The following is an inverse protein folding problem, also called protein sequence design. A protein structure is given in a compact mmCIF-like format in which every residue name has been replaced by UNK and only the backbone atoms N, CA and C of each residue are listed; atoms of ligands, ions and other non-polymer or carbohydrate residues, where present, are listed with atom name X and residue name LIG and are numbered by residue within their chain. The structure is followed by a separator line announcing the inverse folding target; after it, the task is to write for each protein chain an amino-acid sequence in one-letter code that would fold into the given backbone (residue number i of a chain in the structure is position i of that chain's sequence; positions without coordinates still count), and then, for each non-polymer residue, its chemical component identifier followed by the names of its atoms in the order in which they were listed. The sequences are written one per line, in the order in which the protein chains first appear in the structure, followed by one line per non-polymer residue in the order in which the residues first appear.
data_IF_735027394938
#
_entry.id   IF_735027394938
#
_cell.length_a   1.000
_cell.length_b   1.000
_cell.length_c   1.000
_cell.angle_alpha   90.00
_cell.angle_beta   90.00
_cell.angle_gamma   90.00
#
_symmetry.space_group_name_H-M   'P 1'
#
loop_
_entity.id
_entity.type
_entity.pdbx_description
1 polymer ?
#
# COMPACT_ATOMS: atom_id res chain seq x y z
N UNK A 1 -50.64 -8.36 105.67
CA UNK A 1 -49.68 -8.33 106.69
C UNK A 1 -48.51 -7.59 107.02
N UNK A 2 -48.72 -6.83 106.73
CA UNK A 2 -47.96 -5.43 108.10
C UNK A 2 -46.67 -6.12 107.90
N UNK A 3 -45.66 -5.48 107.91
CA UNK A 3 -45.20 -4.74 109.18
C UNK A 3 -43.88 -3.86 108.58
N UNK A 4 -43.98 -2.45 109.12
CA UNK A 4 -42.34 -1.84 109.16
C UNK A 4 -41.60 -2.12 110.38
N UNK A 5 -40.93 -2.09 109.92
CA UNK A 5 -39.24 -1.68 110.83
C UNK A 5 -38.52 -0.80 110.25
N UNK A 6 -39.09 0.60 110.84
CA UNK A 6 -37.93 1.69 110.93
C UNK A 6 -36.44 0.89 111.88
N UNK A 7 -35.52 1.15 111.29
CA UNK A 7 -34.31 1.91 112.45
C UNK A 7 -33.57 2.78 112.11
N UNK A 8 -33.71 4.51 112.34
CA UNK A 8 -32.74 5.47 112.30
C UNK A 8 -32.05 5.22 113.07
N UNK A 9 -30.45 5.76 112.32
CA UNK A 9 -29.43 6.15 112.54
C UNK A 9 -29.26 7.60 112.07
N UNK A 10 -29.19 8.48 112.76
CA UNK A 10 -28.73 9.66 112.56
C UNK A 10 -27.39 9.89 113.61
N UNK A 11 -25.99 10.50 113.21
CA UNK A 11 -25.93 11.70 112.29
C UNK A 11 -24.33 11.00 111.71
N UNK A 12 -22.99 11.67 111.26
CA UNK A 12 -22.60 12.96 111.02
C UNK A 12 -22.43 13.63 110.12
N UNK A 13 -22.31 14.57 109.43
CA UNK A 13 -21.30 15.58 108.65
C UNK A 13 -20.92 14.80 107.55
N UNK A 14 -21.41 15.30 106.06
CA UNK A 14 -20.29 17.08 105.65
C UNK A 14 -21.49 17.38 104.38
N UNK A 15 -21.71 18.56 104.24
CA UNK A 15 -21.78 19.69 103.33
C UNK A 15 -20.96 19.40 102.07
N UNK A 16 -21.52 18.84 101.32
CA UNK A 16 -21.17 19.85 99.60
C UNK A 16 -22.65 19.55 98.76
N UNK A 17 -23.00 20.89 98.60
CA UNK A 17 -24.36 20.41 97.53
C UNK A 17 -22.87 20.48 96.93
N UNK A 18 -22.95 20.02 95.44
CA UNK A 18 -22.50 19.57 94.25
C UNK A 18 -23.28 19.24 93.04
N UNK A 19 -24.31 20.23 92.53
CA UNK A 19 -24.75 20.09 90.75
C UNK A 19 -24.93 18.76 90.10
N UNK A 20 -25.86 18.97 89.73
CA UNK A 20 -25.94 17.67 88.64
C UNK A 20 -25.26 18.10 87.31
N UNK A 21 -24.01 17.59 87.32
CA UNK A 21 -23.23 18.22 85.62
C UNK A 21 -23.95 17.56 84.69
N UNK A 22 -24.23 18.68 83.65
CA UNK A 22 -24.46 17.78 82.58
C UNK A 22 -23.49 17.97 81.96
N UNK A 23 -23.29 16.36 81.90
CA UNK A 23 -22.61 15.74 80.67
C UNK A 23 -22.49 16.82 79.24
N UNK A 24 -21.50 17.11 79.20
CA UNK A 24 -21.91 18.67 77.88
C UNK A 24 -20.57 17.69 77.56
N UNK A 25 -21.46 16.62 75.92
CA UNK A 25 -20.52 16.33 75.21
C UNK A 25 -19.72 17.65 74.40
N UNK A 26 -18.74 17.01 74.30
CA UNK A 26 -17.47 18.14 73.94
C UNK A 26 -18.32 18.81 72.24
N UNK A 27 -18.47 20.14 72.28
CA UNK A 27 -19.33 20.31 71.36
C UNK A 27 -18.18 20.61 69.92
N UNK A 28 -16.92 20.43 70.04
CA UNK A 28 -16.20 20.88 69.12
C UNK A 28 -15.48 19.20 68.23
N UNK A 29 -15.61 17.91 68.90
CA UNK A 29 -15.23 16.79 68.11
C UNK A 29 -16.15 16.52 67.05
N UNK A 30 -17.54 16.69 67.11
CA UNK A 30 -17.71 16.54 65.95
C UNK A 30 -18.02 17.56 64.96
N UNK A 31 -17.63 18.85 65.09
CA UNK A 31 -17.20 19.70 64.20
C UNK A 31 -16.01 19.50 63.37
N UNK A 32 -15.03 18.82 63.84
CA UNK A 32 -13.60 18.51 63.51
C UNK A 32 -13.88 17.51 62.75
N UNK A 33 -14.54 16.43 62.96
CA UNK A 33 -14.73 15.29 62.02
C UNK A 33 -15.67 16.14 60.83
N UNK A 34 -16.83 16.52 60.84
CA UNK A 34 -17.10 16.80 59.59
C UNK A 34 -16.76 17.94 58.77
N UNK A 35 -15.71 18.80 59.01
CA UNK A 35 -14.61 19.54 58.37
C UNK A 35 -13.87 18.73 57.63
N UNK A 36 -13.39 17.01 58.33
CA UNK A 36 -12.54 16.47 57.69
C UNK A 36 -13.21 15.56 56.19
N UNK A 37 -14.61 15.44 56.86
CA UNK A 37 -15.43 14.62 55.55
C UNK A 37 -16.35 15.45 54.74
N UNK A 38 -16.31 16.62 54.88
CA UNK A 38 -16.60 17.77 53.86
C UNK A 38 -15.32 17.72 53.19
N UNK A 39 -13.76 18.08 53.62
CA UNK A 39 -12.84 17.90 53.02
C UNK A 39 -12.44 17.14 51.56
N UNK A 40 -12.95 15.60 52.25
CA UNK A 40 -13.11 14.20 51.70
C UNK A 40 -13.39 14.12 50.30
N UNK A 41 -14.75 14.67 50.96
CA UNK A 41 -15.93 14.59 49.96
C UNK A 41 -15.53 15.39 48.52
N UNK A 42 -15.06 16.84 48.55
CA UNK A 42 -14.80 17.67 47.90
C UNK A 42 -13.61 17.28 47.24
N UNK A 43 -12.55 16.23 48.43
CA UNK A 43 -11.15 15.94 47.62
C UNK A 43 -11.83 14.77 46.17
N UNK A 44 -12.68 14.06 46.46
CA UNK A 44 -13.39 13.01 46.05
C UNK A 44 -13.87 13.42 44.54
N UNK A 45 -15.01 14.62 44.86
CA UNK A 45 -15.43 15.49 43.57
C UNK A 45 -14.65 16.12 42.78
N UNK A 46 -13.50 16.38 43.44
CA UNK A 46 -12.10 17.36 42.44
C UNK A 46 -11.93 16.13 41.87
N UNK A 47 -11.23 14.92 41.99
CA UNK A 47 -10.75 13.95 41.72
C UNK A 47 -11.72 13.18 40.37
N UNK A 48 -12.68 13.14 41.03
CA UNK A 48 -14.29 12.85 39.83
C UNK A 48 -13.81 14.13 39.06
N UNK A 49 -14.08 15.23 38.90
CA UNK A 49 -14.24 16.35 37.76
C UNK A 49 -12.67 16.29 36.76
N UNK A 50 -11.67 15.86 37.41
CA UNK A 50 -10.19 15.83 36.85
C UNK A 50 -10.24 14.74 36.00
N UNK A 51 -11.01 13.35 36.48
CA UNK A 51 -11.53 12.28 35.56
C UNK A 51 -11.63 12.50 34.67
N UNK A 52 -13.17 13.01 34.86
CA UNK A 52 -13.89 13.61 33.41
C UNK A 52 -13.41 14.40 32.67
N UNK A 53 -12.63 15.10 32.82
CA UNK A 53 -12.05 16.34 32.48
C UNK A 53 -10.53 15.41 31.28
N UNK A 54 -10.07 14.80 32.04
CA UNK A 54 -8.83 14.31 31.44
C UNK A 54 -9.15 12.87 29.93
N UNK A 55 -10.64 11.73 30.32
CA UNK A 55 -11.26 11.63 29.52
C UNK A 55 -12.06 12.23 28.41
N UNK A 56 -12.06 13.38 28.34
CA UNK A 56 -13.31 14.32 27.52
C UNK A 56 -11.54 15.03 27.13
N UNK A 57 -10.64 15.65 27.56
CA UNK A 57 -9.51 15.98 26.42
C UNK A 57 -9.03 14.29 26.04
N UNK A 58 -8.86 13.27 26.29
CA UNK A 58 -8.30 11.71 25.58
C UNK A 58 -9.40 11.55 24.15
N UNK A 59 -10.66 11.84 24.89
CA UNK A 59 -11.67 11.36 23.53
C UNK A 59 -11.47 12.56 22.51
N UNK A 60 -11.41 14.29 22.95
CA UNK A 60 -11.55 15.07 21.88
C UNK A 60 -9.94 15.39 21.15
N UNK A 61 -8.40 14.35 21.65
CA UNK A 61 -7.68 14.07 20.66
C UNK A 61 -7.83 13.05 19.97
N UNK A 62 -8.60 11.45 20.23
CA UNK A 62 -8.87 10.88 19.08
C UNK A 62 -9.94 11.44 18.04
N UNK A 63 -10.88 12.63 18.43
CA UNK A 63 -11.46 12.83 17.20
C UNK A 63 -10.71 14.05 16.40
N UNK A 64 -9.84 14.54 16.97
CA UNK A 64 -9.24 15.51 15.97
C UNK A 64 -7.99 14.27 15.11
N UNK A 65 -7.35 13.51 16.06
CA UNK A 65 -6.38 12.10 15.06
C UNK A 65 -7.22 11.70 13.57
N UNK A 66 -8.68 10.94 14.18
CA UNK A 66 -9.49 10.63 13.41
C UNK A 66 -9.46 12.22 12.26
N UNK A 67 -10.21 12.96 12.28
CA UNK A 67 -10.44 14.17 11.57
C UNK A 67 -8.81 14.02 10.59
N UNK A 68 -7.99 14.31 11.12
CA UNK A 68 -6.63 14.27 10.96
C UNK A 68 -6.36 13.14 9.12
N UNK A 69 -6.30 12.19 9.94
CA UNK A 69 -6.50 10.53 9.00
C UNK A 69 -7.35 10.75 7.91
N UNK A 70 -8.72 10.94 7.99
CA UNK A 70 -9.59 11.57 7.07
C UNK A 70 -9.41 12.33 6.20
N UNK A 71 -8.60 13.65 6.89
CA UNK A 71 -8.46 14.63 5.77
C UNK A 71 -7.02 14.26 4.85
N UNK A 72 -6.12 13.34 5.10
CA UNK A 72 -4.93 13.03 4.72
C UNK A 72 -5.07 12.21 3.61
N UNK A 73 -6.24 10.88 3.59
CA UNK A 73 -6.75 10.35 3.01
C UNK A 73 -5.64 8.61 2.50
N UNK A 74 -6.15 8.10 2.02
CA UNK A 74 -5.27 6.60 1.99
C UNK A 74 -4.26 6.94 0.95
N UNK A 75 -4.69 7.76 0.08
CA UNK A 75 -3.59 8.17 -1.19
C UNK A 75 -3.01 8.97 -0.86
N UNK A 76 -2.91 9.87 0.21
CA UNK A 76 -1.68 10.73 0.77
C UNK A 76 -0.72 9.71 2.03
N UNK A 77 -1.53 9.12 2.85
CA UNK A 77 -0.64 8.37 3.92
C UNK A 77 0.32 7.07 2.83
N UNK A 78 -0.47 6.69 1.19
CA UNK A 78 0.68 6.28 0.67
C UNK A 78 1.57 6.34 -0.26
N UNK A 79 2.18 7.60 -0.37
CA UNK A 79 3.07 8.14 -0.79
C UNK A 79 3.88 9.27 0.34
N UNK A 80 3.66 9.45 1.14
CA UNK A 80 4.32 9.94 2.42
C UNK A 80 3.95 9.40 3.90
N UNK A 81 3.47 8.33 4.21
CA UNK A 81 3.18 7.87 5.49
C UNK A 81 2.71 6.63 5.70
N UNK A 82 3.62 5.68 5.01
CA UNK A 82 3.36 4.33 4.77
C UNK A 82 2.65 3.72 6.35
N UNK A 83 3.32 3.99 7.53
CA UNK A 83 2.88 3.35 8.97
C UNK A 83 1.46 4.22 9.24
N UNK A 84 0.82 5.13 8.50
CA UNK A 84 0.11 5.18 8.93
C UNK A 84 -1.75 4.40 7.93
N UNK A 85 -1.03 3.80 7.18
CA UNK A 85 -1.77 2.86 6.09
C UNK A 85 -3.02 2.06 6.74
N UNK A 86 -2.16 0.93 7.91
CA UNK A 86 -2.99 0.10 8.48
C UNK A 86 -4.18 0.91 9.23
N UNK A 87 -3.62 2.25 10.21
CA UNK A 87 -4.72 2.66 10.99
C UNK A 87 -5.90 3.41 10.10
N UNK A 88 -5.65 3.83 8.93
CA UNK A 88 -6.60 4.54 7.99
C UNK A 88 -7.61 4.10 7.29
N UNK A 89 -6.62 1.81 7.19
CA UNK A 89 -7.70 0.76 6.51
C UNK A 89 -9.08 0.38 7.59
N UNK A 90 -7.97 0.80 8.77
CA UNK A 90 -8.92 0.22 10.02
C UNK A 90 -10.26 1.05 10.76
N UNK A 91 -10.30 2.23 9.45
CA UNK A 91 -11.34 3.40 9.60
C UNK A 91 -12.62 3.11 8.60
N UNK A 92 -12.11 2.06 8.14
CA UNK A 92 -13.40 1.21 7.27
C UNK A 92 -13.36 2.30 5.87
N UNK A 93 -12.06 2.76 5.14
CA UNK A 93 -11.94 3.42 3.82
C UNK A 93 -12.05 2.68 3.25
N UNK A 94 -12.50 2.70 1.76
CA UNK A 94 -11.91 1.76 1.07
C UNK A 94 -10.57 1.79 0.39
N UNK A 95 -10.01 0.16 0.80
CA UNK A 95 -8.48 0.52 -0.53
C UNK A 95 -8.38 0.75 -1.18
N UNK A 96 -9.48 0.94 -2.33
CA UNK A 96 -9.21 0.82 -3.56
C UNK A 96 -9.88 1.95 -4.25
N UNK A 97 -9.84 3.19 -3.46
CA UNK A 97 -10.98 4.54 -3.69
C UNK A 97 -10.25 5.33 -4.56
N UNK A 98 -10.67 5.50 -5.74
CA UNK A 98 -10.24 6.42 -7.01
C UNK A 98 -9.98 7.83 -6.36
N UNK A 99 -8.55 8.52 -6.23
CA UNK A 99 -8.47 9.99 -6.42
C UNK A 99 -9.05 10.86 -7.54
N UNK A 100 -8.97 12.34 -7.79
CA UNK A 100 -9.71 12.85 -8.93
C UNK A 100 -8.79 13.06 -10.15
N UNK A 101 -7.80 11.78 -10.08
CA UNK A 101 -7.08 11.64 -10.85
C UNK A 101 -7.11 10.22 -11.93
N UNK A 102 -8.01 9.85 -10.57
CA UNK A 102 -8.44 8.26 -11.32
C UNK A 102 -7.19 7.27 -10.59
N UNK A 103 -6.48 7.14 -9.58
CA UNK A 103 -5.63 6.42 -9.32
C UNK A 103 -6.06 5.93 -7.69
N UNK A 104 -5.53 4.52 -8.05
CA UNK A 104 -5.51 4.13 -6.58
C UNK A 104 -4.53 4.47 -5.53
N UNK A 105 -4.89 4.25 -4.18
CA UNK A 105 -3.97 4.25 -3.27
C UNK A 105 -2.39 3.13 -3.81
N UNK A 106 -2.95 2.10 -4.26
CA UNK A 106 -1.54 1.48 -4.29
C UNK A 106 -0.92 1.79 -5.85
N UNK A 107 -1.70 2.25 -6.67
CA UNK A 107 -0.96 3.20 -7.94
C UNK A 107 -0.02 4.91 -7.66
N UNK A 108 -0.77 4.76 -6.84
CA UNK A 108 -0.02 6.57 -6.34
C UNK A 108 1.37 5.33 -5.10
N UNK A 109 1.35 5.06 -4.30
CA UNK A 109 2.38 4.40 -3.88
C UNK A 109 3.44 3.80 -5.01
N UNK A 110 2.86 2.82 -5.79
CA UNK A 110 4.04 2.25 -7.07
C UNK A 110 4.53 3.91 -8.32
N UNK A 111 3.79 4.58 -8.15
CA UNK A 111 3.84 5.94 -8.71
C UNK A 111 5.15 6.30 -8.48
N UNK A 112 5.13 6.78 -6.96
CA UNK A 112 6.13 7.53 -6.01
C UNK A 112 7.37 6.14 -5.21
N UNK A 113 7.32 4.95 -6.09
CA UNK A 113 8.16 3.89 -5.95
C UNK A 113 8.27 3.72 -4.36
N UNK A 114 7.41 3.96 -3.09
CA UNK A 114 6.84 3.44 -2.14
C UNK A 114 6.68 1.77 -1.67
N UNK A 115 8.00 0.67 -2.26
CA UNK A 115 7.49 -0.32 -1.63
C UNK A 115 7.06 -1.02 -0.51
N UNK A 116 7.32 0.18 0.28
CA UNK A 116 6.57 -0.96 2.17
C UNK A 116 5.11 0.04 2.03
N UNK A 117 4.59 0.82 1.06
CA UNK A 117 3.44 1.22 0.85
C UNK A 117 2.83 0.23 0.01
N UNK A 118 3.30 -0.17 -1.01
CA UNK A 118 3.20 -1.56 -1.65
C UNK A 118 2.72 -2.76 -1.17
N UNK A 119 3.34 -2.81 0.06
CA UNK A 119 3.31 -3.98 0.51
C UNK A 119 2.57 -4.35 1.30
N UNK A 120 2.35 -2.84 2.54
CA UNK A 120 1.05 -2.61 3.35
C UNK A 120 -0.45 -2.75 2.85
N UNK A 121 -0.19 -2.00 0.99
CA UNK A 121 -1.40 -1.66 0.60
C UNK A 121 -1.68 -3.40 0.24
N UNK A 122 -0.87 -4.19 -0.16
CA UNK A 122 -1.06 -5.37 -0.56
C UNK A 122 -1.45 -6.58 -0.10
N UNK A 123 -0.85 -6.53 1.53
CA UNK A 123 -1.31 -7.24 2.91
C UNK A 123 -2.71 -7.14 3.00
N UNK A 124 -3.26 -5.75 2.70
CA UNK A 124 -4.62 -5.30 3.19
C UNK A 124 -5.50 -5.61 2.06
N UNK A 125 -4.92 -6.42 0.86
CA UNK A 125 -5.62 -6.96 -0.01
C UNK A 125 -6.19 -5.80 -0.71
N UNK A 126 -5.86 -4.83 -1.06
CA UNK A 126 -6.23 -3.22 -2.52
C UNK A 126 -5.90 -4.79 -3.75
N UNK A 127 -6.39 -4.02 -4.42
CA UNK A 127 -6.74 -4.84 -6.12
C UNK A 127 -6.10 -4.48 -6.90
N UNK A 128 -4.79 -5.40 -7.30
CA UNK A 128 -3.11 -4.84 -8.11
C UNK A 128 -3.95 -4.65 -9.55
N UNK A 129 -5.35 -5.03 -9.96
CA UNK A 129 -5.40 -4.74 -11.41
C UNK A 129 -6.61 -3.54 -11.90
N UNK A 130 -6.69 -2.88 -10.83
CA UNK A 130 -8.03 -2.04 -11.27
C UNK A 130 -7.08 -0.84 -12.03
N UNK A 131 -7.97 -0.69 -13.00
CA UNK A 131 -7.49 0.90 -14.28
C UNK A 131 -7.78 2.15 -13.60
N UNK A 132 -6.85 2.32 -13.45
CA UNK A 132 -6.99 4.07 -14.08
C UNK A 132 -7.27 4.29 -15.35
N UNK A 133 -8.73 4.50 -15.75
CA UNK A 133 -9.44 4.96 -16.86
C UNK A 133 -9.06 6.28 -17.36
N UNK A 134 -8.52 7.68 -16.84
CA UNK A 134 -7.94 8.70 -16.94
C UNK A 134 -6.74 8.41 -17.79
N UNK A 135 -5.76 7.62 -17.16
CA UNK A 135 -4.39 7.19 -17.21
C UNK A 135 -4.30 6.34 -18.66
N UNK A 136 -4.06 6.55 -19.90
CA UNK A 136 -4.38 5.74 -21.25
C UNK A 136 -3.04 4.84 -21.02
N UNK A 137 -1.88 5.81 -20.58
CA UNK A 137 -0.50 5.60 -20.75
C UNK A 137 -0.08 3.89 -20.17
N UNK A 138 -0.52 4.21 -18.89
CA UNK A 138 -0.24 3.53 -17.36
C UNK A 138 -1.40 3.43 -16.72
N UNK A 139 -2.41 2.15 -17.17
CA UNK A 139 -3.78 2.33 -16.92
C UNK A 139 -3.56 1.30 -15.73
N UNK A 140 -2.64 0.43 -14.96
CA UNK A 140 -2.53 -0.75 -14.01
C UNK A 140 -1.47 -0.07 -13.20
N UNK A 141 -1.54 -0.66 -12.22
CA UNK A 141 0.27 -0.30 -10.66
C UNK A 141 0.76 -1.14 -12.04
N UNK A 142 0.73 -2.49 -12.64
CA UNK A 142 2.21 -3.02 -13.34
C UNK A 142 2.18 -2.18 -13.97
N UNK A 143 1.47 -1.41 -15.04
CA UNK A 143 2.21 -0.76 -16.24
C UNK A 143 2.69 0.58 -15.44
N UNK A 144 2.30 0.98 -14.40
CA UNK A 144 3.06 2.02 -13.58
C UNK A 144 4.58 1.34 -12.81
N UNK A 145 4.33 0.06 -12.70
CA UNK A 145 5.72 -0.52 -12.04
C UNK A 145 6.62 -0.69 -13.13
N UNK A 146 6.05 -1.11 -14.43
CA UNK A 146 7.11 -1.52 -15.39
C UNK A 146 7.75 -0.42 -16.25
N UNK A 147 6.80 0.97 -15.55
CA UNK A 147 7.22 1.98 -16.71
C UNK A 147 8.19 3.18 -15.98
N UNK A 148 8.22 2.72 -14.41
CA UNK A 148 9.33 3.39 -13.28
C UNK A 148 10.75 2.14 -13.43
N UNK A 149 10.58 1.27 -13.90
CA UNK A 149 11.93 0.65 -13.86
C UNK A 149 13.33 0.99 -14.30
N UNK A 150 13.86 1.32 -12.81
CA UNK A 150 15.31 1.70 -13.05
C UNK A 150 16.09 1.27 -12.14
N UNK A 151 15.93 0.63 -10.94
CA UNK A 151 16.75 -0.18 -10.05
C UNK A 151 15.92 -1.58 -9.52
N UNK A 152 17.16 -2.25 -8.71
CA UNK A 152 16.14 -3.40 -8.36
C UNK A 152 15.11 -3.14 -7.29
N UNK A 153 15.20 -1.71 -6.43
CA UNK A 153 13.60 -2.07 -5.47
C UNK A 153 12.52 -1.98 -6.84
N UNK A 154 12.52 -0.96 -7.58
CA UNK A 154 11.35 -1.17 -8.23
C UNK A 154 11.05 -2.26 -9.48
N UNK A 155 12.18 -3.15 -9.04
CA UNK A 155 11.94 -4.51 -10.24
C UNK A 155 10.92 -5.55 -9.03
N UNK A 156 11.37 -5.05 -7.20
CA UNK A 156 10.51 -5.93 -6.41
C UNK A 156 9.00 -5.37 -6.37
N UNK A 157 9.01 -3.91 -6.54
CA UNK A 157 7.49 -3.64 -6.81
C UNK A 157 6.99 -4.72 -7.62
N UNK A 158 7.62 -5.29 -8.83
CA UNK A 158 6.59 -5.55 -9.67
C UNK A 158 6.55 -7.23 -9.69
N UNK A 159 7.18 -7.64 -8.79
CA UNK A 159 7.21 -9.41 -8.38
C UNK A 159 6.00 -9.17 -6.88
N UNK A 160 6.24 -7.87 -5.94
CA UNK A 160 5.03 -8.10 -5.17
C UNK A 160 3.35 -7.89 -5.65
N UNK A 161 3.35 -7.16 -6.84
CA UNK A 161 2.35 -7.26 -7.70
C UNK A 161 2.05 -8.42 -8.04
N UNK A 162 2.89 -8.86 -8.71
CA UNK A 162 2.74 -10.10 -9.62
C UNK A 162 2.39 -11.05 -8.64
N UNK A 163 3.11 -11.32 -6.92
CA UNK A 163 2.43 -12.36 -6.15
C UNK A 163 0.91 -12.35 -5.50
N UNK A 164 0.81 -10.76 -5.75
CA UNK A 164 -0.60 -10.32 -5.44
C UNK A 164 -1.93 -10.68 -6.27
N UNK A 165 -1.45 -11.39 -7.39
CA UNK A 165 -2.08 -11.88 -8.65
C UNK A 165 -2.58 -10.64 -9.67
N UNK A 166 -1.23 -9.78 -9.79
CA UNK A 166 -1.73 -8.44 -10.82
C UNK A 166 -1.69 -9.89 -12.27
N UNK A 167 -2.57 -9.44 -12.88
CA UNK A 167 -2.72 -9.91 -14.91
C UNK A 167 -1.39 -8.98 -15.27
N UNK A 168 -0.38 -10.52 -15.43
CA UNK A 168 0.43 -10.18 -16.41
C UNK A 168 -0.32 -10.17 -17.98
N UNK A 169 -1.33 -10.04 -18.54
CA UNK A 169 -1.25 -9.79 -19.47
C UNK A 169 -2.31 -8.21 -20.09
N UNK A 170 -2.30 -7.75 -18.72
CA UNK A 170 -2.86 -6.24 -18.99
C UNK A 170 -2.75 -5.67 -20.28
N UNK A 171 -2.98 -5.40 -20.89
CA UNK A 171 -3.43 -3.73 -22.20
C UNK A 171 -3.20 -2.95 -21.94
N UNK A 172 -2.10 -1.66 -21.59
CA UNK A 172 -1.91 -0.53 -22.22
C UNK A 172 -2.66 0.29 -22.96
N UNK A 173 -1.71 1.76 -22.96
CA UNK A 173 -1.97 2.41 -24.49
C UNK A 173 -1.40 1.43 -25.44
N UNK A 174 -2.50 1.65 -26.81
CA UNK A 174 -1.86 0.37 -27.97
C UNK A 174 -1.97 -0.72 -27.56
N UNK A 175 -2.55 -0.72 -27.03
CA UNK A 175 -2.55 -3.05 -26.72
C UNK A 175 -1.45 -3.09 -26.10
N UNK A 176 -0.29 -2.35 -25.70
CA UNK A 176 0.74 -2.58 -25.03
C UNK A 176 0.67 -3.49 -23.80
N UNK A 177 1.23 -4.50 -23.53
CA UNK A 177 1.37 -5.64 -22.45
C UNK A 177 2.80 -5.32 -21.43
N UNK A 178 2.93 -5.33 -20.02
CA UNK A 178 3.67 -5.27 -19.26
C UNK A 178 5.77 -5.46 -20.42
N UNK A 179 5.38 -6.90 -20.91
CA UNK A 179 6.09 -7.56 -21.40
C UNK A 179 6.70 -6.97 -22.72
N UNK A 180 6.09 -5.65 -23.50
CA UNK A 180 6.33 -5.03 -24.27
C UNK A 180 7.28 -4.10 -23.91
N UNK A 181 6.24 -3.50 -22.73
CA UNK A 181 7.35 -2.88 -22.08
C UNK A 181 8.76 -2.79 -21.88
N UNK A 182 8.75 -3.62 -20.89
CA UNK A 182 9.93 -4.35 -20.30
C UNK A 182 10.96 -4.32 -21.64
N UNK A 183 10.20 -4.93 -22.98
CA UNK A 183 11.22 -5.14 -23.81
C UNK A 183 12.13 -3.69 -24.60
N UNK A 184 11.08 -2.77 -23.78
CA UNK A 184 12.04 -1.62 -24.49
C UNK A 184 12.61 -0.82 -23.33
N UNK A 185 12.78 -1.45 -22.88
CA UNK A 185 13.59 -0.77 -21.26
C UNK A 185 15.06 -0.95 -21.80
N UNK A 186 15.83 0.47 -21.13
CA UNK A 186 17.44 0.55 -21.53
C UNK A 186 18.03 -0.35 -20.53
N UNK A 187 17.59 -0.75 -19.52
CA UNK A 187 18.28 -1.81 -18.56
C UNK A 187 18.14 -2.94 -19.16
N UNK A 188 18.64 -3.42 -19.91
CA UNK A 188 18.74 -5.09 -20.32
C UNK A 188 18.80 -5.93 -19.24
N UNK A 189 19.57 -5.92 -17.94
CA UNK A 189 19.87 -7.11 -17.18
C UNK A 189 18.40 -7.32 -16.32
N UNK A 190 17.73 -5.31 -16.18
CA UNK A 190 16.67 -5.98 -15.27
C UNK A 190 15.77 -6.31 -15.91
N UNK A 191 15.37 -5.74 -17.20
CA UNK A 191 14.54 -6.21 -18.17
C UNK A 191 14.28 -7.56 -18.25
N UNK A 192 15.55 -8.23 -18.20
CA UNK A 192 15.44 -9.96 -18.52
C UNK A 192 15.08 -10.19 -17.07
N UNK A 193 15.69 -10.21 -15.73
CA UNK A 193 14.65 -10.66 -14.30
C UNK A 193 13.37 -9.92 -14.52
N UNK A 194 12.62 -8.93 -14.65
CA UNK A 194 11.48 -8.50 -14.47
C UNK A 194 10.70 -9.55 -15.65
N UNK A 195 11.63 -9.64 -17.29
CA UNK A 195 10.61 -10.42 -18.14
C UNK A 195 10.13 -11.82 -17.34
N UNK A 196 11.39 -12.57 -17.21
CA UNK A 196 11.18 -13.88 -16.55
C UNK A 196 10.03 -13.92 -15.40
N UNK A 197 10.17 -13.19 -14.42
CA UNK A 197 8.98 -12.86 -13.16
C UNK A 197 7.53 -12.85 -13.91
N UNK A 198 7.56 -12.25 -15.34
CA UNK A 198 6.02 -12.05 -15.58
C UNK A 198 5.72 -13.25 -16.52
N UNK A 199 6.65 -13.66 -17.04
CA UNK A 199 6.63 -15.48 -17.81
C UNK A 199 6.20 -16.47 -16.89
N UNK A 200 6.95 -16.19 -15.45
CA UNK A 200 6.33 -17.01 -14.48
C UNK A 200 4.92 -16.72 -14.61
N UNK A 201 4.42 -15.93 -14.64
CA UNK A 201 3.34 -15.44 -14.15
C UNK A 201 1.91 -15.39 -14.54
N UNK A 202 2.94 -16.07 -16.06
CA UNK A 202 2.01 -16.46 -16.99
C UNK A 202 1.72 -15.12 -18.05
N UNK A 203 2.59 -14.21 -18.68
CA UNK A 203 2.67 -13.30 -19.30
C UNK A 203 2.65 -13.96 -20.81
N UNK A 204 1.56 -13.96 -21.78
CA UNK A 204 1.88 -14.21 -23.30
C UNK A 204 2.69 -13.66 -23.73
N UNK A 205 3.62 -14.26 -24.17
CA UNK A 205 4.84 -13.60 -24.37
C UNK A 205 4.95 -13.71 -26.35
N UNK A 206 3.27 -14.08 -26.98
CA UNK A 206 2.95 -14.05 -28.56
C UNK A 206 1.79 -12.97 -28.33
N UNK A 207 1.13 -12.16 -27.15
CA UNK A 207 0.91 -10.86 -27.68
C UNK A 207 1.08 -10.14 -28.46
N UNK A 208 -0.34 -9.26 -29.38
CA UNK A 208 -0.20 -8.23 -30.40
C UNK A 208 -0.33 -6.95 -29.49
N UNK A 209 0.78 -5.92 -29.54
CA UNK A 209 0.52 -4.36 -29.40
C UNK A 209 0.15 -3.89 -30.34
N UNK A 210 -0.19 -2.51 -30.66
CA UNK A 210 -0.56 -1.85 -32.08
C UNK A 210 0.53 -2.28 -33.34
N UNK A 211 -0.14 -2.34 -34.07
CA UNK A 211 0.24 -2.71 -35.64
C UNK A 211 0.72 -3.98 -35.49
N UNK A 212 0.59 -5.02 -34.63
CA UNK A 212 0.44 -6.62 -34.83
C UNK A 212 1.69 -6.92 -33.82
N UNK A 213 2.50 -5.85 -33.50
CA UNK A 213 4.03 -5.92 -32.50
C UNK A 213 4.02 -6.96 -31.24
N UNK A 214 5.08 -7.78 -31.53
CA UNK A 214 5.20 -8.82 -30.61
C UNK A 214 5.98 -8.31 -29.72
N UNK A 215 6.34 -8.86 -28.02
CA UNK A 215 6.87 -8.42 -27.33
C UNK A 215 8.57 -9.02 -28.04
N UNK A 216 8.96 -10.26 -28.91
CA UNK A 216 9.65 -10.57 -29.14
C UNK A 216 10.52 -9.70 -30.40
N UNK A 217 9.79 -8.79 -31.14
CA UNK A 217 10.41 -7.89 -32.27
C UNK A 217 10.25 -6.62 -31.46
N UNK A 218 9.86 -6.57 -30.21
CA UNK A 218 10.03 -5.19 -29.23
C UNK A 218 11.63 -5.36 -28.93
N UNK A 219 12.21 -6.57 -28.54
CA UNK A 219 13.71 -7.02 -27.85
C UNK A 219 14.34 -7.08 -29.05
N UNK A 220 13.89 -7.44 -30.22
CA UNK A 220 15.00 -7.40 -31.52
C UNK A 220 15.26 -6.13 -31.34
N UNK A 221 14.37 -5.22 -32.03
CA UNK A 221 14.92 -3.69 -32.19
C UNK A 221 15.07 -2.86 -30.92
N UNK A 222 15.14 -3.18 -29.63
CA UNK A 222 15.77 -2.69 -28.84
C UNK A 222 17.56 -3.33 -28.61
N UNK A 223 17.70 -4.22 -29.35
CA UNK A 223 18.65 -5.38 -28.88
C UNK A 223 19.04 -5.69 -28.03
N UNK A 224 18.46 -6.37 -27.05
CA UNK A 224 18.58 -6.94 -26.30
C UNK A 224 18.22 -8.28 -26.17
N UNK A 225 19.70 -8.90 -26.81
CA UNK A 225 19.97 -10.02 -26.87
C UNK A 225 19.33 -11.27 -26.15
N UNK A 226 19.59 -10.81 -24.80
CA UNK A 226 19.68 -11.88 -23.42
C UNK A 226 17.79 -11.87 -23.44
N UNK A 227 17.14 -10.88 -23.63
CA UNK A 227 15.56 -11.17 -23.65
C UNK A 227 15.10 -11.74 -24.80
N UNK A 228 15.49 -11.65 -26.14
CA UNK A 228 14.98 -12.25 -27.10
C UNK A 228 15.85 -14.09 -27.01
N UNK A 229 16.69 -14.87 -26.62
CA UNK A 229 17.05 -15.65 -25.73
C UNK A 229 16.03 -16.23 -25.00
N UNK A 230 15.24 -15.52 -23.93
CA UNK A 230 14.38 -15.61 -22.98
C UNK A 230 13.18 -15.81 -23.35
N UNK A 231 12.72 -15.16 -24.67
CA UNK A 231 11.12 -15.32 -25.10
C UNK A 231 10.86 -16.66 -26.10
N UNK A 232 12.28 -16.63 -26.82
CA UNK A 232 12.42 -18.24 -27.61
C UNK A 232 12.22 -19.27 -27.03
N UNK A 233 13.35 -19.24 -25.50
CA UNK A 233 13.06 -20.79 -24.88
C UNK A 233 11.69 -20.33 -24.39
N UNK A 234 10.80 -19.53 -24.07
CA UNK A 234 9.43 -19.36 -23.58
C UNK A 234 8.43 -19.04 -24.50
N UNK A 235 8.65 -19.96 -25.40
CA UNK A 235 8.03 -19.99 -26.71
C UNK A 235 7.52 -19.24 -27.70
N UNK A 236 8.28 -17.77 -27.64
CA UNK A 236 7.73 -16.75 -28.47
C UNK A 236 7.96 -17.60 -30.02
N UNK A 237 6.77 -16.88 -30.97
CA UNK A 237 6.80 -17.69 -32.34
C UNK A 237 7.95 -16.67 -33.44
N UNK A 238 8.63 -17.14 -33.36
CA UNK A 238 9.84 -16.53 -34.54
C UNK A 238 9.09 -16.31 -35.83
N UNK A 239 8.27 -16.75 -36.36
CA UNK A 239 7.64 -16.49 -37.83
C UNK A 239 6.16 -15.15 -37.27
N UNK A 240 6.11 -15.47 -36.36
CA UNK A 240 4.57 -14.18 -36.30
C UNK A 240 5.42 -12.92 -37.00
N UNK A 241 4.31 -12.45 -37.81
CA UNK A 241 4.58 -11.29 -38.62
C UNK A 241 3.54 -10.38 -38.23
N UNK A 242 4.42 -9.18 -37.87
CA UNK A 242 3.18 -7.83 -37.55
C UNK A 242 2.51 -7.07 -39.26
N UNK A 243 1.97 -6.22 -38.65
CA UNK A 243 0.97 -5.98 -39.88
C UNK A 243 2.18 -5.25 -41.25
N UNK A 244 2.45 -5.13 -41.11
CA UNK A 244 3.33 -4.77 -42.31
C UNK A 244 4.10 -5.82 -42.90
N UNK A 245 4.23 -7.45 -42.48
CA UNK A 245 4.32 -8.48 -42.99
C UNK A 245 5.71 -8.87 -42.19
N UNK A 246 6.33 -8.20 -41.59
CA UNK A 246 7.75 -8.46 -40.87
C UNK A 246 7.79 -9.21 -39.51
N UNK A 247 8.62 -10.25 -39.85
CA UNK A 247 8.90 -10.95 -38.57
C UNK A 247 10.22 -10.26 -37.56
N UNK A 248 9.78 -11.09 -36.56
CA UNK A 248 11.70 -10.58 -36.12
C UNK A 248 12.80 -10.62 -36.07
N UNK A 249 12.81 -11.49 -36.73
CA UNK A 249 14.40 -11.94 -37.69
C UNK A 249 14.35 -10.69 -38.51
N UNK A 250 13.49 -10.01 -39.57
CA UNK A 250 13.53 -9.12 -40.58
C UNK A 250 13.89 -7.91 -39.85
N UNK A 251 13.76 -7.61 -38.63
CA UNK A 251 13.69 -6.20 -38.32
C UNK A 251 15.61 -6.09 -37.62
N UNK A 252 16.47 -6.90 -37.66
CA UNK A 252 17.64 -7.39 -36.76
C UNK A 252 18.74 -6.14 -37.23
N UNK A 253 17.97 -6.11 -38.93
CA UNK A 253 19.35 -4.56 -39.12
C UNK A 253 18.87 -3.20 -38.83
N UNK A 254 17.93 -3.07 -38.14
CA UNK A 254 17.87 -1.62 -37.54
C UNK A 254 18.39 -2.12 -35.76
N UNK A 255 18.87 -2.57 -35.37
CA UNK A 255 19.07 -3.00 -34.40
C UNK A 255 20.78 -2.67 -33.96
N UNK A 256 21.42 -2.56 -32.40
CA UNK A 256 22.45 -1.98 -32.50
C UNK A 256 23.36 -3.59 -32.27
N UNK A 257 23.18 -4.86 -32.60
CA UNK A 257 23.63 -6.09 -32.01
C UNK A 257 22.96 -7.03 -32.90
N UNK A 258 23.23 -6.93 -34.28
CA UNK A 258 22.61 -7.67 -35.56
C UNK A 258 23.28 -9.07 -35.56
N UNK A 259 24.76 -8.79 -35.10
CA UNK A 259 25.16 -10.74 -35.38
C UNK A 259 24.86 -11.41 -33.57
N UNK A 260 24.88 -11.15 -32.84
CA UNK A 260 24.24 -11.39 -31.63
C UNK A 260 22.88 -12.18 -31.59
N UNK A 261 21.66 -11.37 -31.93
CA UNK A 261 20.60 -12.08 -32.17
C UNK A 261 20.75 -12.85 -33.31
N UNK A 262 21.19 -12.37 -34.80
CA UNK A 262 21.11 -13.87 -35.98
C UNK A 262 21.94 -15.22 -35.43
N UNK A 263 22.63 -15.13 -34.26
CA UNK A 263 23.20 -16.24 -33.97
C UNK A 263 22.07 -16.98 -32.64
N UNK A 264 20.92 -16.26 -32.35
CA UNK A 264 20.40 -16.49 -31.37
C UNK A 264 19.57 -17.25 -31.60
N UNK A 265 18.50 -16.90 -33.14
CA UNK A 265 17.45 -17.05 -34.18
C UNK A 265 17.92 -18.41 -34.74
N UNK A 266 19.67 -18.71 -35.08
CA UNK A 266 19.73 -19.67 -35.72
C UNK A 266 19.79 -20.74 -34.85
N UNK A 267 20.09 -20.36 -33.49
CA UNK A 267 20.41 -21.52 -32.11
C UNK A 267 18.97 -22.43 -31.83
N UNK A 268 18.19 -21.64 -32.00
CA UNK A 268 16.33 -21.66 -32.17
C UNK A 268 15.60 -22.26 -33.43
N UNK A 269 16.54 -22.32 -34.47
CA UNK A 269 16.18 -23.29 -35.95
C UNK A 269 15.21 -22.25 -36.82
N UNK A 270 15.25 -20.76 -36.56
CA UNK A 270 14.30 -20.38 -37.42
C UNK A 270 15.30 -19.68 -38.15
N UNK A 271 15.14 -20.17 -39.39
CA UNK A 271 15.06 -20.43 -40.89
C UNK A 271 16.60 -18.72 -40.92
N UNK A 272 18.04 -19.13 -41.06
CA UNK A 272 19.06 -17.96 -41.21
C UNK A 272 18.60 -17.01 -42.05
N UNK A 273 18.08 -15.87 -42.32
CA UNK A 273 18.33 -14.62 -43.09
C UNK A 273 18.38 -15.09 -44.64
N UNK A 274 17.32 -15.34 -45.67
CA UNK A 274 17.40 -15.09 -46.77
C UNK A 274 15.83 -14.64 -47.68
N UNK A 275 16.48 -13.21 -47.46
CA UNK A 275 16.16 -12.65 -49.14
C UNK A 275 16.26 -10.82 -48.80
N UNK A 276 17.84 -10.24 -49.51
CA UNK A 276 17.99 -9.32 -49.60
C UNK A 276 17.01 -8.74 -50.42
N UNK A 277 16.48 -9.50 -51.53
CA UNK A 277 15.22 -8.88 -51.99
C UNK A 277 13.73 -8.54 -51.71
N UNK A 278 13.02 -8.18 -50.49
CA UNK A 278 12.74 -7.74 -50.07
C UNK A 278 12.35 -6.41 -49.62
N UNK A 279 13.88 -6.18 -49.07
CA UNK A 279 14.15 -4.58 -48.77
C UNK A 279 14.32 -3.70 -50.38
N UNK A 280 14.74 -4.31 -51.82
CA UNK A 280 15.04 -3.89 -52.70
C UNK A 280 13.83 -3.02 -52.94
N UNK A 281 12.51 -3.50 -52.62
CA UNK A 281 10.98 -3.02 -53.46
C UNK A 281 10.68 -1.30 -52.42
N UNK A 282 11.28 -1.42 -51.29
CA UNK A 282 10.74 0.14 -50.49
C UNK A 282 11.75 0.94 -50.98
N UNK A 283 13.20 0.90 -51.65
CA UNK A 283 14.42 1.41 -51.53
C UNK A 283 14.26 2.43 -52.96
N UNK A 284 13.30 1.99 -54.21
CA UNK A 284 12.94 2.50 -55.28
C UNK A 284 11.71 3.91 -55.05
N UNK A 285 10.77 3.37 -53.50
CA UNK A 285 9.86 4.57 -53.79
C UNK A 285 10.88 6.12 -53.16
N UNK A 286 11.86 6.02 -52.45
CA UNK A 286 12.43 7.52 -51.98
C UNK A 286 13.18 8.15 -52.84
N UNK A 287 13.53 7.45 -54.30
CA UNK A 287 14.61 7.82 -55.25
C UNK A 287 13.84 8.35 -56.47
N UNK A 288 12.47 8.38 -56.64
CA UNK A 288 11.56 8.68 -57.31
C UNK A 288 10.79 9.56 -57.15
N UNK A 289 11.03 11.10 -56.94
CA UNK A 289 10.76 12.46 -57.25
C UNK A 289 12.06 13.36 -57.56
#
# INVERSE_FOLDING_TARGET
MISARNRRVRLSGNRTEGTVASVQRPAGAGNDFMKKLDWYLYSIAAVGVIVVIAINVYFYQIQQHRKYLRSLGLHGAAVHFPHLIPEIAEMGVDINELNVDGNTPLQMAVTFKKEESVKLLLDLNADPNIKNSSNKINPTPLHDATFILSSAEEAEIVKLLLKAGADPNVTGNQQETPLHRIARTANQSLALDVAKDLIDAGANVNSEAARGMTPLQSAVVSGNAGLVDLLLIAGADPEQRNDHGFRAIDQINSTANPEAIQKIFEKHGADSVRRPELFAKYRKDENSE
#
